data_IF_131463924722
#
_entry.id   IF_131463924722
#
_cell.length_a   1.000
_cell.length_b   1.000
_cell.length_c   1.000
_cell.angle_alpha   90.00
_cell.angle_beta   90.00
_cell.angle_gamma   90.00
#
_symmetry.space_group_name_H-M   'P 1'
#
loop_
_entity.id
_entity.type
_entity.pdbx_description
1 polymer ?
#
# COMPACT_ATOMS: atom_id res chain seq x y z
N UNK A 1 27.97 85.47 -68.05
CA UNK A 1 26.73 84.71 -67.42
C UNK A 1 26.75 83.36 -66.69
N UNK A 2 27.76 83.75 -65.24
CA UNK A 2 27.71 82.56 -64.43
C UNK A 2 28.42 82.55 -63.11
N UNK A 3 28.49 82.62 -61.92
CA UNK A 3 29.52 82.84 -60.48
C UNK A 3 29.80 81.89 -60.29
N UNK A 4 30.91 81.45 -59.84
CA UNK A 4 32.15 82.21 -59.43
C UNK A 4 31.70 81.54 -57.33
N UNK A 5 33.28 80.92 -57.16
CA UNK A 5 33.04 80.46 -55.92
C UNK A 5 33.46 79.25 -55.20
N UNK A 6 34.22 78.83 -54.31
CA UNK A 6 35.05 77.36 -53.49
C UNK A 6 34.09 77.24 -52.24
N UNK A 7 34.55 76.41 -50.66
CA UNK A 7 35.13 74.81 -50.69
C UNK A 7 34.04 74.55 -50.00
N UNK A 8 34.96 73.45 -49.24
CA UNK A 8 34.42 72.92 -47.61
C UNK A 8 33.21 71.71 -47.54
N UNK A 9 33.46 70.21 -47.35
CA UNK A 9 33.15 69.89 -46.30
C UNK A 9 31.74 69.47 -45.81
N UNK A 10 31.15 68.50 -45.81
CA UNK A 10 31.45 67.02 -44.75
C UNK A 10 29.73 66.47 -45.87
N UNK A 11 30.04 65.08 -45.53
CA UNK A 11 28.61 64.00 -45.06
C UNK A 11 29.25 62.67 -45.66
N UNK A 12 29.33 61.96 -44.90
CA UNK A 12 28.54 60.22 -44.18
C UNK A 12 28.62 58.91 -45.43
N UNK A 13 29.27 58.50 -45.01
CA UNK A 13 29.45 56.98 -45.46
C UNK A 13 29.98 56.03 -44.04
N UNK A 14 29.00 55.73 -43.18
CA UNK A 14 29.27 54.87 -42.84
C UNK A 14 29.26 53.22 -42.58
N UNK A 15 29.50 52.27 -41.85
CA UNK A 15 29.05 50.93 -42.05
C UNK A 15 28.79 50.59 -40.62
N UNK A 16 27.66 49.12 -40.47
CA UNK A 16 28.00 47.93 -39.71
C UNK A 16 25.93 48.24 -39.35
N UNK A 17 24.87 47.70 -40.11
CA UNK A 17 23.98 47.40 -39.98
C UNK A 17 24.21 46.06 -38.76
N UNK A 18 24.15 46.02 -37.55
CA UNK A 18 23.26 44.72 -36.72
C UNK A 18 21.80 45.12 -37.01
N UNK A 19 21.74 43.69 -37.27
CA UNK A 19 20.04 43.51 -37.31
C UNK A 19 20.03 43.03 -35.95
N UNK A 20 18.54 44.05 -35.74
CA UNK A 20 18.19 44.42 -34.54
C UNK A 20 17.13 42.96 -34.70
N UNK A 21 17.49 42.00 -34.15
CA UNK A 21 16.29 40.89 -33.90
C UNK A 21 15.45 41.81 -32.68
N UNK A 22 14.29 41.16 -32.59
CA UNK A 22 13.41 42.00 -31.53
C UNK A 22 13.17 40.78 -30.60
N UNK A 23 13.96 41.56 -29.34
CA UNK A 23 14.15 40.59 -28.69
C UNK A 23 12.93 39.97 -27.77
N UNK A 24 12.58 38.53 -27.77
CA UNK A 24 11.49 37.71 -27.34
C UNK A 24 11.60 37.96 -25.76
N UNK A 25 10.37 38.78 -25.22
CA UNK A 25 10.12 39.19 -23.87
C UNK A 25 10.84 37.50 -23.48
N UNK A 26 11.78 37.72 -21.94
CA UNK A 26 12.44 36.58 -21.34
C UNK A 26 11.27 35.48 -21.29
N UNK A 27 10.90 34.32 -21.40
CA UNK A 27 10.24 33.17 -21.04
C UNK A 27 10.29 32.82 -19.35
N UNK A 28 9.25 33.38 -19.06
CA UNK A 28 8.97 33.21 -17.16
C UNK A 28 9.43 32.02 -17.90
N UNK A 29 10.39 31.44 -16.03
CA UNK A 29 10.45 29.90 -15.91
C UNK A 29 9.23 28.96 -16.00
N UNK A 30 8.76 28.58 -16.85
CA UNK A 30 7.61 27.40 -16.65
C UNK A 30 7.38 26.59 -15.73
N UNK A 31 6.21 27.88 -14.86
CA UNK A 31 5.39 27.45 -13.74
C UNK A 31 5.17 25.85 -13.75
N UNK A 32 5.56 24.90 -12.74
CA UNK A 32 5.18 23.76 -12.75
C UNK A 32 3.83 23.57 -12.90
N UNK A 33 3.16 22.45 -13.97
CA UNK A 33 1.78 22.66 -14.05
C UNK A 33 1.28 22.19 -12.84
N UNK A 34 0.27 23.26 -13.00
CA UNK A 34 -0.39 23.23 -11.51
C UNK A 34 -1.16 22.09 -11.42
N UNK A 35 -0.81 21.03 -10.20
CA UNK A 35 -1.71 20.19 -9.78
C UNK A 35 -2.97 19.97 -9.43
N UNK A 36 -3.97 19.91 -10.50
CA UNK A 36 -5.52 20.16 -10.52
C UNK A 36 -5.79 18.59 -9.64
N UNK A 37 -6.74 18.62 -8.66
CA UNK A 37 -7.01 17.65 -7.91
C UNK A 37 -8.71 17.48 -8.33
N UNK A 38 -9.10 16.19 -8.80
CA UNK A 38 -10.30 16.15 -9.71
C UNK A 38 -11.28 16.18 -8.64
N UNK A 39 -10.88 15.83 -7.59
CA UNK A 39 -11.43 16.14 -5.68
C UNK A 39 -13.16 14.65 -6.40
N UNK A 40 -13.29 13.74 -7.06
CA UNK A 40 -14.15 13.51 -7.66
C UNK A 40 -13.87 12.63 -8.77
N UNK A 41 -15.83 12.05 -9.23
CA UNK A 41 -15.87 11.53 -10.33
C UNK A 41 -15.61 9.91 -10.62
N UNK A 42 -16.10 9.41 -11.52
CA UNK A 42 -16.79 7.92 -11.84
C UNK A 42 -15.09 7.17 -11.70
N UNK A 43 -14.25 7.79 -12.13
CA UNK A 43 -12.63 7.25 -12.23
C UNK A 43 -12.30 7.15 -10.37
N UNK A 44 -12.27 8.13 -10.32
CA UNK A 44 -11.69 8.23 -8.79
C UNK A 44 -12.57 7.57 -7.52
N UNK A 45 -13.63 7.47 -7.60
CA UNK A 45 -14.08 6.54 -6.94
C UNK A 45 -14.19 4.64 -7.01
N UNK A 46 -14.40 4.70 -8.39
CA UNK A 46 -13.63 3.38 -8.97
C UNK A 46 -12.18 3.05 -8.09
N UNK A 47 -11.29 3.79 -8.44
CA UNK A 47 -10.18 3.52 -7.69
C UNK A 47 -10.17 3.26 -5.97
N UNK A 48 -10.85 4.35 -5.48
CA UNK A 48 -10.91 4.14 -3.95
C UNK A 48 -11.60 2.81 -3.80
N UNK A 49 -12.20 2.38 -4.97
CA UNK A 49 -13.52 0.68 -4.35
C UNK A 49 -11.99 -0.62 -4.64
N UNK A 50 -11.50 0.03 -5.69
CA UNK A 50 -10.23 -1.21 -5.92
C UNK A 50 -9.15 -1.32 -5.33
N UNK A 51 -9.14 0.04 -4.07
CA UNK A 51 -8.07 0.31 -3.09
C UNK A 51 -8.60 -0.67 -2.24
N UNK A 52 -9.88 -0.33 -1.58
CA UNK A 52 -10.61 -1.03 -0.94
C UNK A 52 -10.33 -2.52 -0.84
N UNK A 53 -11.03 -3.00 -1.88
CA UNK A 53 -10.53 -4.69 -2.38
C UNK A 53 -9.04 -4.96 -2.14
N UNK A 54 -8.32 -4.67 -2.22
CA UNK A 54 -6.60 -4.57 -2.14
C UNK A 54 -6.42 -4.53 -0.51
N UNK A 55 -6.83 -3.63 0.13
CA UNK A 55 -6.77 -3.55 1.80
C UNK A 55 -7.44 -4.77 1.99
N UNK A 56 -8.96 -5.28 1.82
CA UNK A 56 -9.97 -6.26 2.34
C UNK A 56 -8.49 -7.55 1.78
N UNK A 57 -8.09 -8.14 1.04
CA UNK A 57 -7.11 -8.76 1.09
C UNK A 57 -6.10 -8.71 1.50
N UNK A 58 -5.21 -8.00 1.97
CA UNK A 58 -4.39 -7.74 2.63
C UNK A 58 -4.66 -7.84 4.16
N UNK A 59 -4.86 -6.58 4.63
CA UNK A 59 -5.06 -6.44 6.23
C UNK A 59 -6.38 -7.28 6.44
N UNK A 60 -7.64 -7.71 5.77
CA UNK A 60 -8.09 -8.44 6.31
C UNK A 60 -7.71 -10.07 6.90
N UNK A 61 -6.76 -10.44 5.61
CA UNK A 61 -5.82 -11.98 5.94
C UNK A 61 -5.33 -11.93 7.25
N UNK A 62 -4.24 -10.95 7.67
CA UNK A 62 -3.73 -10.25 8.19
C UNK A 62 -4.54 -10.31 9.74
N UNK A 63 -5.63 -9.75 9.96
CA UNK A 63 -6.28 -9.50 10.95
C UNK A 63 -7.49 -11.05 11.05
N UNK A 64 -7.53 -11.88 10.26
CA UNK A 64 -7.97 -13.43 10.15
C UNK A 64 -7.00 -14.54 10.74
N UNK A 65 -5.45 -14.08 10.62
CA UNK A 65 -4.56 -15.09 11.38
C UNK A 65 -5.35 -15.65 12.56
N UNK A 66 -5.81 -15.05 13.51
CA UNK A 66 -6.42 -15.69 14.52
C UNK A 66 -6.80 -17.28 14.37
N UNK A 67 -7.57 -17.48 13.45
CA UNK A 67 -8.48 -18.85 13.05
C UNK A 67 -7.59 -19.57 12.46
N UNK A 68 -6.43 -19.21 11.51
CA UNK A 68 -5.25 -20.19 11.30
C UNK A 68 -4.65 -20.51 12.37
N UNK A 69 -4.16 -19.59 13.48
CA UNK A 69 -3.56 -20.31 14.67
C UNK A 69 -3.84 -21.17 15.57
N UNK A 70 -5.54 -20.84 16.03
CA UNK A 70 -6.14 -21.95 16.23
C UNK A 70 -6.32 -23.52 15.81
N UNK A 71 -6.58 -23.17 13.99
CA UNK A 71 -6.30 -24.37 13.48
C UNK A 71 -5.43 -25.21 13.27
N UNK A 72 -4.25 -24.19 13.58
CA UNK A 72 -2.43 -24.75 13.10
C UNK A 72 -2.45 -25.48 14.36
N UNK A 73 -2.83 -25.14 15.53
CA UNK A 73 -2.46 -25.76 16.66
C UNK A 73 -3.35 -26.72 17.27
N UNK A 74 -4.92 -27.21 17.40
CA UNK A 74 -5.23 -28.06 17.16
C UNK A 74 -5.06 -28.97 16.25
N UNK A 75 -5.23 -29.04 14.68
CA UNK A 75 -5.62 -30.22 14.14
C UNK A 75 -4.06 -30.29 13.29
N UNK A 76 -3.44 -29.53 12.79
CA UNK A 76 -2.28 -29.29 11.33
C UNK A 76 -1.14 -28.97 11.54
N UNK A 77 -0.70 -28.60 13.18
CA UNK A 77 0.35 -28.30 13.04
C UNK A 77 0.56 -28.69 15.31
N UNK A 78 -0.15 -29.76 15.43
CA UNK A 78 0.07 -29.62 16.87
C UNK A 78 1.19 -30.53 17.75
N UNK A 79 2.12 -30.72 17.11
CA UNK A 79 3.54 -31.23 17.33
C UNK A 79 4.45 -29.92 17.63
N UNK A 80 3.92 -28.70 16.84
CA UNK A 80 4.55 -27.49 17.37
C UNK A 80 3.99 -26.72 18.82
N UNK A 81 4.80 -26.19 19.17
CA UNK A 81 4.83 -25.10 20.63
C UNK A 81 3.59 -23.81 19.45
N UNK A 82 2.51 -23.65 20.17
CA UNK A 82 1.86 -22.09 20.01
C UNK A 82 2.69 -20.95 19.75
N UNK A 83 3.75 -20.63 20.58
CA UNK A 83 4.58 -19.84 20.51
C UNK A 83 5.32 -19.63 18.69
N UNK A 84 5.62 -20.92 18.75
CA UNK A 84 5.99 -20.94 17.24
C UNK A 84 4.73 -21.18 15.95
N UNK A 85 4.12 -21.45 16.35
CA UNK A 85 3.34 -20.95 15.51
C UNK A 85 2.68 -19.64 14.85
N UNK A 86 2.36 -19.00 16.14
CA UNK A 86 2.55 -17.06 15.94
C UNK A 86 3.80 -16.44 15.21
N UNK A 87 4.78 -17.22 15.27
CA UNK A 87 5.73 -16.50 14.44
C UNK A 87 5.43 -16.20 12.77
N UNK A 88 4.54 -17.55 12.06
CA UNK A 88 3.72 -17.23 11.00
C UNK A 88 3.06 -15.89 10.44
N UNK A 89 2.41 -15.51 11.56
CA UNK A 89 1.70 -14.18 11.47
C UNK A 89 1.81 -13.25 11.54
N UNK A 90 3.30 -13.32 12.99
CA UNK A 90 3.70 -12.22 12.99
C UNK A 90 4.85 -11.56 12.29
N UNK A 91 5.75 -12.77 11.20
CA UNK A 91 6.20 -12.38 10.13
C UNK A 91 5.63 -11.91 9.13
N UNK A 92 4.27 -12.31 8.71
CA UNK A 92 3.44 -11.76 7.88
C UNK A 92 3.46 -10.26 7.92
N UNK A 93 2.69 -9.83 9.20
CA UNK A 93 2.65 -8.60 9.67
C UNK A 93 3.86 -7.28 9.54
N UNK A 94 5.18 -8.11 9.82
CA UNK A 94 6.22 -7.44 10.09
C UNK A 94 6.61 -7.28 8.52
N UNK A 95 6.26 -8.22 7.99
CA UNK A 95 6.79 -8.12 5.99
C UNK A 95 6.12 -7.23 5.41
N UNK A 96 4.48 -7.17 5.70
CA UNK A 96 3.64 -6.31 4.79
C UNK A 96 4.00 -4.87 5.80
N UNK A 97 4.64 -4.07 6.96
CA UNK A 97 4.93 -3.21 7.22
C UNK A 97 6.19 -2.58 6.56
N UNK A 98 7.52 -3.43 6.77
CA UNK A 98 8.48 -3.03 6.66
C UNK A 98 9.06 -3.08 5.06
N UNK A 99 8.31 -4.21 4.08
CA UNK A 99 8.42 -3.74 2.73
C UNK A 99 7.37 -2.70 2.21
N UNK A 100 6.10 -2.50 2.75
CA UNK A 100 5.65 -1.44 2.56
C UNK A 100 6.37 0.32 2.44
N UNK A 101 7.47 0.24 3.11
CA UNK A 101 8.45 1.41 3.02
C UNK A 101 9.60 1.31 2.05
N UNK A 102 9.78 0.24 1.09
CA UNK A 102 10.46 0.04 0.37
C UNK A 102 9.33 -0.03 -1.18
N UNK A 103 8.25 -0.67 -1.14
CA UNK A 103 7.19 -0.65 -1.71
C UNK A 103 7.04 1.21 -1.93
N UNK A 104 6.85 2.27 -1.05
CA UNK A 104 7.01 3.68 -1.31
C UNK A 104 7.42 4.61 -2.73
N UNK A 105 9.01 3.89 -1.77
CA UNK A 105 10.01 4.51 -3.29
C UNK A 105 9.46 3.89 -4.25
N UNK A 106 9.09 2.87 -4.45
CA UNK A 106 8.82 1.98 -6.19
C UNK A 106 7.59 2.32 -6.19
N UNK A 107 6.36 3.30 -5.65
CA UNK A 107 5.24 3.97 -5.89
C UNK A 107 5.88 5.12 -6.27
N UNK A 108 6.17 6.09 -6.07
CA UNK A 108 6.60 7.45 -6.28
C UNK A 108 7.54 7.59 -7.96
N UNK A 109 8.67 6.43 -8.17
CA UNK A 109 8.96 6.12 -9.26
C UNK A 109 7.97 6.06 -10.23
N UNK A 110 7.24 5.45 -10.20
CA UNK A 110 6.00 5.74 -11.46
C UNK A 110 5.89 3.83 -11.45
N UNK A 111 6.37 2.83 -10.68
CA UNK A 111 6.21 1.55 -10.75
C UNK A 111 4.70 1.05 -10.16
N UNK A 112 3.91 1.91 -10.42
CA UNK A 112 2.40 1.30 -9.68
C UNK A 112 2.37 0.30 -10.17
N UNK A 113 1.65 -0.29 -11.20
CA UNK A 113 1.15 -0.81 -12.65
C UNK A 113 1.81 -2.47 -12.15
N UNK A 114 3.31 -2.14 -11.83
CA UNK A 114 4.13 -3.67 -11.75
C UNK A 114 3.90 -4.10 -10.23
N UNK A 115 4.00 -3.30 -9.45
CA UNK A 115 3.18 -3.34 -8.08
C UNK A 115 2.18 -4.17 -7.56
N UNK A 116 1.44 -3.39 -8.49
CA UNK A 116 -0.07 -3.87 -8.17
C UNK A 116 0.25 -5.46 -8.99
N UNK A 117 0.39 -5.65 -9.68
CA UNK A 117 0.28 -6.73 -10.45
C UNK A 117 1.25 -8.02 -10.09
N UNK A 118 2.59 -7.56 -9.97
CA UNK A 118 3.36 -8.25 -9.02
C UNK A 118 3.43 -8.47 -7.86
N UNK A 119 3.01 -7.94 -6.78
CA UNK A 119 2.47 -8.31 -5.77
C UNK A 119 1.32 -9.39 -5.91
N UNK A 120 0.37 -8.90 -6.42
CA UNK A 120 -1.32 -10.01 -7.01
C UNK A 120 -0.71 -10.97 -7.34
N UNK A 121 0.33 -11.14 -8.19
CA UNK A 121 1.03 -12.76 -8.64
C UNK A 121 1.17 -13.77 -7.03
N UNK A 122 2.41 -12.55 -6.61
CA UNK A 122 3.13 -13.22 -5.45
C UNK A 122 2.05 -13.42 -4.63
N UNK A 123 1.63 -13.04 -4.36
CA UNK A 123 0.48 -12.93 -2.94
C UNK A 123 -0.33 -14.45 -3.49
N UNK A 124 -1.36 -14.48 -4.55
CA UNK A 124 -2.53 -15.64 -5.00
C UNK A 124 -1.12 -16.92 -4.61
N UNK A 125 -0.12 -16.71 -5.96
CA UNK A 125 0.73 -17.94 -5.78
C UNK A 125 1.02 -18.78 -4.25
N UNK A 126 1.10 -17.56 -3.58
CA UNK A 126 1.69 -17.60 -1.84
C UNK A 126 0.58 -18.73 -1.32
N UNK A 127 -0.71 -18.41 -1.58
CA UNK A 127 -1.95 -18.77 -1.37
C UNK A 127 -2.36 -20.49 -1.76
N UNK A 128 -1.76 -20.30 -3.17
CA UNK A 128 -2.08 -21.32 -3.71
C UNK A 128 -0.46 -22.75 -3.44
N UNK A 129 0.02 -21.99 -3.16
CA UNK A 129 1.26 -23.02 -2.30
C UNK A 129 1.10 -23.34 -1.13
N UNK A 130 0.48 -22.30 -0.15
CA UNK A 130 -0.14 -22.61 1.54
C UNK A 130 -1.51 -23.83 1.36
N UNK A 131 -2.21 -23.59 0.38
CA UNK A 131 -2.80 -24.95 0.24
C UNK A 131 -2.49 -26.30 -0.21
N UNK A 132 -1.27 -26.57 -0.56
CA UNK A 132 -0.36 -27.60 -0.82
C UNK A 132 0.46 -28.17 0.41
N UNK A 133 0.62 -27.41 1.17
CA UNK A 133 1.09 -27.29 2.45
C UNK A 133 0.51 -28.17 3.08
N UNK A 134 1.47 -29.48 3.75
CA UNK A 134 1.45 -30.61 4.44
C UNK A 134 0.99 -30.47 5.52
N UNK A 135 0.26 -31.51 6.31
CA UNK A 135 0.15 -31.37 7.94
C UNK A 135 1.68 -31.76 8.36
N UNK A 136 1.87 -31.01 9.68
CA UNK A 136 2.93 -31.46 10.22
C UNK A 136 4.13 -30.66 9.87
N UNK A 137 3.84 -30.42 8.39
CA UNK A 137 5.07 -29.13 8.04
C UNK A 137 5.35 -28.07 8.30
N UNK A 138 5.87 -27.39 9.55
CA UNK A 138 5.56 -25.87 9.93
C UNK A 138 6.11 -25.27 8.69
N UNK A 139 7.29 -25.64 8.20
CA UNK A 139 8.69 -24.27 7.12
C UNK A 139 7.81 -24.44 5.90
N UNK A 140 6.52 -25.20 5.35
CA UNK A 140 5.77 -24.87 4.18
C UNK A 140 5.03 -23.98 4.51
N UNK A 141 3.78 -24.19 5.58
CA UNK A 141 3.63 -22.71 6.39
C UNK A 141 4.01 -21.63 6.01
N UNK A 142 5.07 -21.68 6.94
CA UNK A 142 5.76 -20.80 7.00
C UNK A 142 6.22 -19.87 6.07
N UNK A 143 6.50 -20.52 4.92
CA UNK A 143 7.34 -19.89 3.84
C UNK A 143 6.27 -19.21 2.82
N UNK A 144 5.32 -20.27 3.25
CA UNK A 144 4.14 -19.75 1.94
C UNK A 144 3.53 -19.02 2.42
N UNK A 145 3.09 -18.90 4.10
CA UNK A 145 1.96 -17.77 4.61
C UNK A 145 2.67 -16.53 5.07
N UNK A 146 4.20 -16.98 5.80
CA UNK A 146 4.44 -15.86 6.56
C UNK A 146 5.43 -14.85 5.63
N UNK A 147 6.71 -15.32 5.08
CA UNK A 147 7.19 -15.10 3.83
C UNK A 147 6.19 -14.84 2.59
N UNK A 148 5.84 -15.93 2.12
CA UNK A 148 5.42 -15.57 0.17
C UNK A 148 4.52 -14.56 0.51
N UNK A 149 2.81 -14.74 1.16
CA UNK A 149 2.26 -13.90 1.38
C UNK A 149 2.26 -12.49 2.16
N UNK A 150 3.12 -12.10 3.25
CA UNK A 150 3.95 -11.12 3.71
C UNK A 150 4.75 -10.42 2.78
N UNK A 151 5.31 -10.96 1.78
CA UNK A 151 5.79 -9.97 0.75
C UNK A 151 4.94 -9.78 -0.05
N UNK A 152 3.94 -10.29 -0.72
CA UNK A 152 2.83 -9.54 -1.86
C UNK A 152 1.85 -8.92 -0.90
N UNK A 153 1.92 -8.83 0.15
CA UNK A 153 0.93 -7.60 0.98
C UNK A 153 1.65 -6.58 0.96
N UNK A 154 2.83 -6.72 1.45
CA UNK A 154 4.19 -5.43 1.37
C UNK A 154 4.14 -4.76 0.29
N UNK A 155 4.02 -5.44 -1.12
CA UNK A 155 4.34 -4.37 -1.75
C UNK A 155 2.88 -3.92 -2.48
N UNK A 156 1.17 -4.31 -2.01
CA UNK A 156 0.28 -4.33 -2.17
C UNK A 156 -0.32 -3.06 -1.82
N UNK A 157 0.19 -3.39 -0.46
CA UNK A 157 -0.43 -2.62 0.59
C UNK A 157 -0.89 -0.88 0.74
N UNK A 158 0.87 -0.37 0.50
CA UNK A 158 0.93 0.70 0.34
C UNK A 158 0.40 1.67 -1.07
N UNK A 159 0.54 1.09 -2.13
CA UNK A 159 0.23 1.51 -3.58
C UNK A 159 -1.52 1.68 -3.63
N UNK A 160 -2.16 1.02 -2.42
CA UNK A 160 -3.53 0.82 -2.10
C UNK A 160 -3.98 2.27 -1.42
N UNK A 161 -2.76 2.32 -0.20
CA UNK A 161 -3.84 3.84 0.39
C UNK A 161 -2.70 5.12 -0.42
N UNK A 162 -1.65 4.87 -1.14
CA UNK A 162 -1.09 6.18 -1.72
C UNK A 162 -2.01 6.87 -2.63
N UNK A 163 -2.64 5.74 -4.02
CA UNK A 163 -3.06 6.91 -4.80
C UNK A 163 -4.42 6.81 -4.48
N UNK A 164 -5.23 7.26 -3.28
CA UNK A 164 -6.06 7.99 -2.87
C UNK A 164 -5.41 9.59 -3.07
N UNK A 165 -4.05 9.82 -2.51
CA UNK A 165 -3.65 11.18 -2.31
C UNK A 165 -3.60 11.71 -4.34
N UNK A 166 -3.79 11.02 -4.76
CA UNK A 166 -3.36 11.10 -6.48
C UNK A 166 -4.77 12.18 -6.98
N UNK A 167 -6.01 11.82 -6.53
CA UNK A 167 -7.29 11.66 -6.78
C UNK A 167 -7.70 13.18 -5.60
N UNK A 168 -7.12 13.31 -4.43
CA UNK A 168 -8.14 13.87 -3.57
C UNK A 168 -7.21 14.44 -2.63
N UNK A 169 -7.42 15.60 -2.55
CA UNK A 169 -6.58 16.40 -1.99
C UNK A 169 -7.62 17.33 -0.51
N UNK A 170 -8.46 17.51 -0.52
CA UNK A 170 -9.33 18.02 0.16
C UNK A 170 -9.98 16.64 0.94
N UNK A 171 -10.78 16.44 0.46
CA UNK A 171 -11.58 15.12 0.99
C UNK A 171 -10.63 13.68 0.86
N UNK A 172 -9.38 13.57 0.91
CA UNK A 172 -8.09 12.77 1.40
C UNK A 172 -8.34 11.80 2.36
N UNK A 173 -8.95 12.35 3.65
CA UNK A 173 -9.62 11.47 4.75
C UNK A 173 -10.31 10.50 4.35
N UNK A 174 -11.31 11.34 4.26
CA UNK A 174 -12.72 10.17 3.88
C UNK A 174 -12.49 8.78 2.84
N UNK A 175 -11.31 9.28 1.39
CA UNK A 175 -10.74 8.45 0.71
C UNK A 175 -10.10 7.41 1.36
N UNK A 176 -9.22 7.74 2.03
CA UNK A 176 -8.61 6.70 2.77
C UNK A 176 -9.30 5.99 3.98
N UNK A 177 -10.09 6.80 4.03
CA UNK A 177 -11.09 6.34 5.27
C UNK A 177 -11.82 4.49 4.70
N UNK A 178 -12.28 5.22 3.73
CA UNK A 178 -13.42 4.28 2.87
C UNK A 178 -12.15 3.11 2.69
N UNK A 179 -10.81 3.27 1.88
CA UNK A 179 -10.13 2.35 1.82
C UNK A 179 -10.00 1.42 2.81
N UNK A 180 -9.23 1.58 3.70
CA UNK A 180 -8.83 1.26 5.22
C UNK A 180 -10.43 0.66 5.82
N UNK A 181 -11.93 0.95 5.63
CA UNK A 181 -12.51 0.41 5.62
C UNK A 181 -12.94 -1.06 5.42
N UNK A 182 -12.29 -1.89 4.45
CA UNK A 182 -11.95 -2.72 3.31
C UNK A 182 -11.92 -3.73 4.59
N UNK A 183 -10.75 -3.63 5.65
CA UNK A 183 -9.95 -4.33 6.09
C UNK A 183 -10.72 -5.02 7.25
N UNK A 184 -11.96 -4.36 8.36
CA UNK A 184 -12.51 -4.94 8.89
C UNK A 184 -13.30 -5.94 8.84
N UNK A 185 -14.37 -5.48 7.10
CA UNK A 185 -14.76 -6.44 6.17
C UNK A 185 -14.56 -7.73 5.75
N UNK A 186 -13.04 -7.73 5.20
CA UNK A 186 -12.05 -9.08 5.29
C UNK A 186 -11.66 -9.75 6.33
N UNK A 187 -11.96 -9.05 7.90
CA UNK A 187 -11.64 -9.37 8.78
C UNK A 187 -12.74 -10.58 9.20
N UNK A 188 -13.95 -10.06 9.45
CA UNK A 188 -15.24 -10.89 9.58
C UNK A 188 -15.59 -12.34 7.97
N UNK A 189 -15.21 -12.12 6.84
CA UNK A 189 -15.63 -12.21 6.09
C UNK A 189 -14.64 -13.93 6.07
N UNK A 190 -13.19 -13.51 6.08
CA UNK A 190 -12.16 -14.82 6.15
C UNK A 190 -12.91 -15.78 7.00
N UNK A 191 -12.80 -15.63 8.34
CA UNK A 191 -12.75 -16.67 9.52
C UNK A 191 -14.63 -17.10 9.28
N UNK A 192 -15.55 -16.40 8.58
CA UNK A 192 -17.09 -17.08 8.37
C UNK A 192 -16.21 -18.49 7.06
N UNK A 193 -15.66 -17.47 6.38
CA UNK A 193 -15.61 -18.98 4.88
C UNK A 193 -14.29 -20.37 5.62
N UNK A 194 -13.87 -19.74 6.56
CA UNK A 194 -12.71 -20.46 6.90
C UNK A 194 -13.11 -21.66 8.17
N UNK A 195 -14.06 -21.20 9.11
CA UNK A 195 -14.79 -22.18 9.79
C UNK A 195 -15.56 -22.97 9.26
N UNK A 196 -16.16 -22.41 7.89
CA UNK A 196 -17.84 -23.72 7.76
C UNK A 196 -16.62 -24.25 6.56
N UNK A 197 -16.04 -24.07 6.26
CA UNK A 197 -14.94 -24.80 4.97
C UNK A 197 -14.15 -26.28 5.51
N UNK A 198 -13.46 -25.99 6.74
CA UNK A 198 -12.50 -26.43 7.51
C UNK A 198 -13.37 -27.68 7.95
N UNK A 199 -14.21 -27.78 8.60
CA UNK A 199 -15.12 -29.33 8.90
C UNK A 199 -15.32 -30.08 8.01
N UNK A 200 -16.28 -29.49 6.43
CA UNK A 200 -16.22 -29.99 5.64
C UNK A 200 -15.23 -30.99 4.07
N UNK A 201 -14.75 -29.46 3.98
CA UNK A 201 -13.68 -29.58 3.13
C UNK A 201 -11.94 -30.12 3.06
N UNK A 202 -11.60 -29.76 4.08
CA UNK A 202 -10.19 -29.82 4.88
C UNK A 202 -9.66 -28.38 4.68
N UNK A 203 -8.42 -28.64 5.14
CA UNK A 203 -7.12 -27.39 4.88
C UNK A 203 -7.11 -26.81 3.68
N UNK A 204 -6.92 -27.42 2.75
CA UNK A 204 -6.46 -27.52 1.01
C UNK A 204 -7.75 -26.45 0.18
N UNK A 205 -8.74 -26.89 0.69
CA UNK A 205 -9.62 -26.42 -0.20
C UNK A 205 -10.47 -25.29 0.61
N UNK A 206 -10.03 -24.87 1.89
CA UNK A 206 -10.80 -24.25 2.43
C UNK A 206 -9.43 -22.69 2.30
N UNK A 207 -8.07 -22.78 1.98
CA UNK A 207 -7.04 -21.76 1.91
C UNK A 207 -7.57 -21.74 0.04
N UNK A 208 -7.66 -22.33 -0.59
CA UNK A 208 -8.17 -22.59 -1.87
C UNK A 208 -9.34 -21.28 -2.08
N UNK A 209 -10.63 -21.91 -1.41
CA UNK A 209 -11.57 -20.85 -1.55
C UNK A 209 -11.41 -19.27 -1.56
N UNK A 210 -10.46 -19.25 -0.12
CA UNK A 210 -9.84 -17.42 0.35
C UNK A 210 -9.20 -17.49 -0.99
N UNK A 211 -8.23 -17.86 -1.71
CA UNK A 211 -7.63 -17.44 -2.84
C UNK A 211 -8.24 -17.47 -3.89
N UNK A 212 -9.35 -18.16 -4.19
CA UNK A 212 -9.88 -17.91 -5.44
C UNK A 212 -10.99 -16.52 -5.30
N UNK A 213 -11.43 -15.96 -3.86
CA UNK A 213 -12.28 -14.85 -3.43
C UNK A 213 -11.01 -13.52 -3.62
N UNK A 214 -9.62 -13.77 -2.69
CA UNK A 214 -8.84 -12.91 -3.54
C UNK A 214 -8.16 -12.74 -4.78
N UNK A 215 -8.57 -13.39 -5.13
CA UNK A 215 -8.12 -13.31 -6.67
C UNK A 215 -8.76 -12.89 -7.69
N UNK A 216 -9.97 -12.78 -7.25
CA UNK A 216 -10.75 -12.55 -8.12
C UNK A 216 -11.02 -10.73 -7.49
N UNK A 217 -11.11 -10.90 -6.05
CA UNK A 217 -11.10 -9.30 -5.41
C UNK A 217 -9.74 -8.14 -6.50
N UNK A 218 -8.39 -9.04 -6.37
CA UNK A 218 -7.71 -8.64 -6.64
C UNK A 218 -7.19 -8.14 -8.43
N UNK A 219 -7.84 -9.11 -9.04
CA UNK A 219 -7.91 -8.78 -10.55
C UNK A 219 -9.10 -8.08 -11.14
N UNK A 220 -10.38 -7.20 -10.05
CA UNK A 220 -10.81 -6.32 -10.45
C UNK A 220 -10.23 -4.87 -9.70
N UNK A 221 -9.80 -4.83 -8.17
CA UNK A 221 -8.41 -4.20 -8.06
C UNK A 221 -7.71 -3.50 -8.94
N UNK A 222 -7.35 -4.26 -9.85
CA UNK A 222 -6.02 -3.92 -10.65
C UNK A 222 -6.84 -3.65 -12.08
N UNK A 223 -8.02 -4.09 -12.14
CA UNK A 223 -8.93 -3.05 -13.78
C UNK A 223 -9.21 -2.12 -13.24
N UNK A 224 -9.65 -1.74 -11.79
CA UNK A 224 -10.34 -0.38 -11.26
C UNK A 224 -9.21 0.99 -11.18
N UNK A 225 -8.22 0.05 -10.39
CA UNK A 225 -7.25 1.25 -10.17
C UNK A 225 -6.68 1.85 -11.47
N UNK A 226 -6.88 3.34 -11.40
CA UNK A 226 -5.42 3.86 -12.57
C UNK A 226 -4.53 5.29 -11.75
N UNK A 227 -3.48 5.73 -12.16
CA UNK A 227 -2.67 6.38 -12.20
C UNK A 227 -2.85 7.65 -12.16
N UNK A 228 -3.01 8.64 -11.79
CA UNK A 228 -3.33 9.59 -12.49
C UNK A 228 -2.00 11.40 -12.90
N UNK A 229 -1.21 10.76 -11.66
CA UNK A 229 -0.23 12.00 -11.49
C UNK A 229 0.83 11.37 -12.17
N UNK A 230 1.80 11.36 -12.62
CA UNK A 230 3.36 12.00 -13.55
C UNK A 230 4.49 11.45 -12.18
N UNK A 231 5.01 10.03 -12.47
CA UNK A 231 6.24 10.02 -11.29
C UNK A 231 6.98 11.14 -11.27
N UNK A 232 7.08 11.60 -10.19
CA UNK A 232 7.87 12.79 -9.69
C UNK A 232 8.84 12.29 -8.84
N UNK A 233 10.23 11.47 -8.99
CA UNK A 233 11.27 11.29 -8.22
C UNK A 233 11.67 12.05 -7.49
N UNK A 234 11.22 12.26 -5.99
CA UNK A 234 11.53 13.24 -4.64
C UNK A 234 12.37 12.07 -4.53
N UNK A 235 13.45 12.01 -4.37
CA UNK A 235 14.17 11.58 -3.74
C UNK A 235 13.92 12.37 -2.27
N UNK A 236 13.45 11.31 -1.78
CA UNK A 236 13.19 11.79 -0.03
C UNK A 236 14.18 11.38 0.79
N UNK A 237 14.97 12.07 1.54
CA UNK A 237 15.97 11.80 2.07
C UNK A 237 15.72 11.15 3.42
N UNK A 238 15.87 10.22 3.39
CA UNK A 238 14.96 9.10 4.22
C UNK A 238 16.26 9.49 5.60
N UNK A 239 17.44 10.04 5.55
CA UNK A 239 18.45 10.16 6.93
C UNK A 239 17.70 11.95 7.11
N UNK A 240 17.07 12.55 6.80
CA UNK A 240 16.24 13.34 7.34
C UNK A 240 15.06 12.93 7.61
N UNK A 241 14.44 12.37 7.52
CA UNK A 241 13.25 11.23 8.09
C UNK A 241 13.42 10.64 9.20
N UNK A 242 14.74 9.68 9.27
CA UNK A 242 14.99 9.03 9.79
C UNK A 242 15.27 9.80 11.53
N UNK A 243 16.15 11.34 11.42
CA UNK A 243 16.36 12.18 12.05
C UNK A 243 15.79 12.95 12.82
N UNK A 244 14.22 12.83 12.31
CA UNK A 244 12.77 14.01 12.39
C UNK A 244 12.14 13.28 13.66
N UNK A 245 12.50 13.89 15.31
CA UNK A 245 11.92 13.23 16.22
C UNK A 245 10.49 13.17 16.52
N UNK A 246 9.85 14.25 15.60
CA UNK A 246 7.77 14.15 15.38
C UNK A 246 8.14 12.41 14.99
N UNK A 247 8.78 12.37 13.66
CA UNK A 247 8.68 11.19 13.31
C UNK A 247 9.12 9.55 14.29
N UNK A 248 9.79 9.77 14.84
CA UNK A 248 9.73 9.13 16.32
C UNK A 248 8.82 9.19 17.46
N UNK A 249 8.44 10.51 17.45
CA UNK A 249 7.00 10.42 18.88
C UNK A 249 6.08 9.60 18.14
N UNK A 250 5.63 10.47 16.74
CA UNK A 250 4.91 9.21 16.24
C UNK A 250 4.86 7.57 16.23
N UNK A 251 5.97 7.21 15.57
CA UNK A 251 6.22 5.83 15.53
C UNK A 251 5.86 5.09 17.32
N UNK A 252 6.15 5.87 17.99
CA UNK A 252 6.25 5.20 19.64
C UNK A 252 4.50 5.05 19.63
N UNK A 253 3.94 5.99 19.35
CA UNK A 253 2.96 6.61 19.77
C UNK A 253 1.94 5.32 18.96
N UNK A 254 2.19 4.76 17.68
CA UNK A 254 1.64 4.02 16.78
C UNK A 254 1.76 2.85 17.64
N UNK A 255 3.44 2.44 17.86
CA UNK A 255 3.46 0.89 18.64
C UNK A 255 2.77 1.08 20.19
N UNK A 256 2.57 1.93 20.75
CA UNK A 256 1.78 1.83 21.80
C UNK A 256 0.40 1.47 22.26
N UNK A 257 -0.34 2.02 20.65
CA UNK A 257 -1.36 1.82 20.65
C UNK A 257 -1.50 0.42 19.94
N UNK A 258 -0.85 -0.08 19.11
CA UNK A 258 -0.92 -1.77 19.06
C UNK A 258 -0.54 -2.24 20.22
N UNK A 259 0.35 -2.27 21.05
CA UNK A 259 0.24 -2.79 21.95
C UNK A 259 -0.94 -2.67 23.19
N UNK A 260 -1.55 -1.60 23.26
CA UNK A 260 -2.61 -1.03 24.29
C UNK A 260 -3.58 -2.17 23.35
N UNK A 261 -4.14 -2.26 22.29
CA UNK A 261 -5.18 -3.21 21.33
C UNK A 261 -4.92 -4.43 21.66
N UNK A 262 -3.62 -4.93 20.97
CA UNK A 262 -3.48 -6.75 21.24
C UNK A 262 -3.23 -7.56 22.31
N UNK A 263 -2.96 -6.35 24.06
CA UNK A 263 -2.18 -7.23 25.29
C UNK A 263 -4.13 -7.40 25.73
N UNK A 264 -5.51 -6.63 25.42
CA UNK A 264 -6.01 -6.55 26.50
C UNK A 264 -7.45 -7.88 25.90
N UNK A 265 -6.95 -7.74 24.50
CA UNK A 265 -8.06 -8.35 23.39
C UNK A 265 -7.60 -10.14 23.66
N UNK A 266 -6.42 -10.42 23.96
CA UNK A 266 -5.98 -11.97 24.67
C UNK A 266 -6.67 -12.13 26.29
N UNK A 267 -6.41 -11.17 27.08
CA UNK A 267 -6.81 -11.46 27.98
C UNK A 267 -8.28 -11.42 28.94
N UNK A 268 -9.14 -10.29 27.60
CA UNK A 268 -10.47 -10.40 28.36
C UNK A 268 -11.16 -11.86 27.99
N UNK A 269 -10.94 -12.51 27.21
CA UNK A 269 -12.12 -14.06 26.94
C UNK A 269 -11.34 -14.75 28.61
N UNK A 270 -10.45 -14.99 28.94
CA UNK A 270 -9.71 -15.43 29.60
C UNK A 270 -10.11 -14.94 31.16
N UNK A 271 -9.88 -13.42 31.60
CA UNK A 271 -10.60 -12.77 32.65
C UNK A 271 -12.07 -13.15 33.02
N UNK A 272 -12.89 -13.23 31.60
CA UNK A 272 -14.15 -13.28 31.87
C UNK A 272 -14.46 -14.83 32.41
N UNK A 273 -13.83 -16.03 31.34
CA UNK A 273 -14.05 -16.96 32.30
C UNK A 273 -13.92 -17.29 33.56
N UNK A 274 -12.64 -16.87 33.92
CA UNK A 274 -12.28 -16.91 35.43
C UNK A 274 -13.14 -16.00 36.13
N UNK A 275 -13.98 -14.78 35.82
CA UNK A 275 -14.98 -14.12 36.36
C UNK A 275 -16.24 -15.14 36.98
N UNK A 276 -16.62 -15.88 35.91
CA UNK A 276 -17.37 -17.02 35.91
C UNK A 276 -17.51 -18.29 36.69
N UNK A 277 -16.41 -18.55 36.88
CA UNK A 277 -16.05 -19.58 37.41
C UNK A 277 -16.00 -19.06 38.76
N UNK A 278 -15.49 -17.64 39.52
CA UNK A 278 -15.24 -17.22 40.82
C UNK A 278 -16.89 -17.07 41.32
N UNK A 279 -17.76 -16.55 40.49
CA UNK A 279 -19.32 -16.34 40.57
C UNK A 279 -19.85 -17.36 41.07
N UNK A 280 -19.82 -18.42 39.87
CA UNK A 280 -20.52 -20.04 40.16
C UNK A 280 -20.03 -20.56 41.52
N UNK A 281 -18.89 -19.96 42.16
CA UNK A 281 -18.73 -20.95 43.45
C UNK A 281 -19.16 -20.36 44.50
#
# INVERSE_FOLDING_TARGET
MAPSIHPEEDEVNGPNKKEMSPTLPPQEPDKPPEITFPEGGRTAWLTVAGAMMGTFCTFGTIQSFAVYQDYYTRIYLSDHPPSDISWIGSVQAFLLFALSFVSGRLFDHGYFRHMMVGGSIVYVVSYLLLSLAKPHHYYQNFLAQGIGMGLGMGILFLPCISIAAHYFKRRRGLAVGIILSGAPIGAVVYPLILNHTFPRWGFGWAVRTVAFLDLALLIMANLLMRTRLKPRPQEADVKAILMDVPFWICCAGIAFTYWGLFIPSKQCPLAMIHLLLTVAR
#
